data_IF_780080912266
#
_entry.id   IF_780080912266
#
_cell.length_a   1.000
_cell.length_b   1.000
_cell.length_c   1.000
_cell.angle_alpha   90.00
_cell.angle_beta   90.00
_cell.angle_gamma   90.00
#
_symmetry.space_group_name_H-M   'P 1'
#
loop_
_entity.id
_entity.type
_entity.pdbx_description
1 polymer ?
#
# COMPACT_ATOMS: atom_id res chain seq x y z
N UNK A 1 21.06 6.24 1.44
CA UNK A 1 20.40 5.91 0.37
C UNK A 1 19.89 4.89 -0.23
N UNK A 2 19.16 4.35 -0.83
CA UNK A 2 18.54 2.96 -0.75
C UNK A 2 19.45 2.17 -1.45
N UNK A 3 20.39 1.84 -2.26
CA UNK A 3 21.38 1.41 -2.97
C UNK A 3 22.48 1.00 -2.08
N UNK A 4 22.46 2.19 -0.81
CA UNK A 4 23.53 1.34 0.16
C UNK A 4 22.97 0.87 1.48
N UNK A 5 21.61 0.55 1.77
CA UNK A 5 20.96 0.26 2.74
C UNK A 5 20.64 -1.47 1.67
N UNK A 6 20.23 -1.49 0.80
CA UNK A 6 20.62 -3.00 -0.12
C UNK A 6 22.05 -3.20 -0.42
N UNK A 7 23.26 -2.53 -0.52
CA UNK A 7 24.32 -3.40 -0.71
C UNK A 7 24.65 -3.65 0.68
N UNK A 8 24.31 -3.26 1.83
CA UNK A 8 24.40 -3.94 3.43
C UNK A 8 23.58 -5.14 3.59
N UNK A 9 22.36 -5.09 3.16
CA UNK A 9 21.36 -6.05 3.71
C UNK A 9 20.82 -6.57 2.01
N UNK A 10 21.24 -7.70 1.58
CA UNK A 10 21.15 -7.46 0.34
C UNK A 10 19.75 -8.63 -0.06
N UNK A 11 19.65 -9.19 1.34
CA UNK A 11 18.02 -10.54 1.59
C UNK A 11 17.34 -9.35 2.06
N UNK A 12 16.63 -8.64 1.38
CA UNK A 12 15.71 -7.33 2.09
C UNK A 12 14.38 -7.31 1.13
N UNK A 13 13.15 -6.37 1.81
CA UNK A 13 11.99 -5.92 1.57
C UNK A 13 12.26 -4.53 1.31
N UNK A 14 12.31 -3.68 0.11
CA UNK A 14 11.70 -3.05 -0.19
C UNK A 14 10.81 -2.54 -0.54
N UNK A 15 9.80 -1.46 0.32
CA UNK A 15 8.53 -1.08 -0.45
C UNK A 15 8.97 0.21 -0.59
N UNK A 16 7.94 0.83 -1.95
CA UNK A 16 7.69 1.77 -2.71
C UNK A 16 6.16 2.12 -2.37
N UNK A 17 6.00 3.01 -1.34
CA UNK A 17 4.95 3.28 -0.99
C UNK A 17 4.03 4.78 -1.99
N UNK A 18 2.79 4.79 -2.21
CA UNK A 18 2.10 5.91 -3.31
C UNK A 18 3.13 5.62 -4.25
N UNK A 19 3.79 4.69 -5.15
CA UNK A 19 4.90 4.78 -6.48
C UNK A 19 3.87 5.37 -7.81
N UNK A 20 2.74 6.01 -7.44
CA UNK A 20 1.94 6.59 -8.73
C UNK A 20 2.67 8.43 -8.69
N UNK A 21 2.91 8.64 -7.43
CA UNK A 21 3.22 10.07 -6.74
C UNK A 21 5.14 10.56 -7.30
N UNK A 22 5.57 9.03 -7.72
CA UNK A 22 6.64 9.66 -8.13
C UNK A 22 7.25 10.05 -9.21
N UNK A 23 8.12 10.83 -9.42
CA UNK A 23 8.41 11.47 -10.11
C UNK A 23 8.76 10.24 -11.57
N UNK A 24 8.32 10.12 -12.87
CA UNK A 24 8.78 9.48 -14.13
C UNK A 24 10.41 8.96 -13.99
N UNK A 25 11.18 10.12 -13.59
CA UNK A 25 12.70 9.63 -13.84
C UNK A 25 13.25 8.45 -12.87
N UNK A 26 12.59 8.69 -11.08
CA UNK A 26 12.66 7.78 -10.03
C UNK A 26 11.82 6.13 -10.70
N UNK A 27 11.10 6.60 -11.41
CA UNK A 27 10.49 4.90 -11.86
C UNK A 27 10.93 4.58 -13.11
N UNK A 28 11.91 5.50 -14.24
CA UNK A 28 12.82 4.73 -15.30
C UNK A 28 13.75 3.84 -14.38
N UNK A 29 14.48 4.49 -13.05
CA UNK A 29 15.39 3.82 -12.44
C UNK A 29 14.78 2.55 -11.98
N UNK A 30 13.51 2.46 -11.05
CA UNK A 30 13.12 0.85 -11.09
C UNK A 30 13.20 -0.15 -12.81
N UNK A 31 12.55 0.52 -13.39
CA UNK A 31 12.53 0.27 -14.77
C UNK A 31 13.91 -0.75 -14.70
N UNK A 32 14.92 -0.20 -15.27
CA UNK A 32 16.39 -0.64 -15.01
C UNK A 32 16.94 -1.62 -13.84
N UNK A 33 16.04 -1.72 -13.00
CA UNK A 33 16.70 -2.86 -11.48
C UNK A 33 15.31 -4.18 -12.09
N UNK A 34 13.97 -3.59 -12.38
CA UNK A 34 13.76 -4.79 -12.50
C UNK A 34 13.90 -5.93 -14.25
N UNK A 35 14.54 -4.62 -14.95
CA UNK A 35 14.67 -5.52 -16.32
C UNK A 35 16.66 -6.23 -15.99
N UNK A 36 17.49 -5.39 -15.16
CA UNK A 36 18.74 -6.15 -15.44
C UNK A 36 18.97 -6.63 -13.61
N UNK A 37 17.91 -6.68 -13.00
CA UNK A 37 18.40 -7.09 -11.17
C UNK A 37 19.56 -5.99 -11.07
N UNK A 38 19.74 -4.63 -11.53
CA UNK A 38 21.09 -4.20 -10.90
C UNK A 38 20.44 -2.57 -10.65
N UNK A 39 21.15 -1.91 -10.10
CA UNK A 39 21.24 -0.34 -10.09
C UNK A 39 22.65 0.39 -9.84
N UNK A 40 23.29 1.26 -11.05
CA UNK A 40 24.28 1.83 -10.58
C UNK A 40 24.11 3.23 -9.48
N UNK A 41 24.72 2.99 -8.29
CA UNK A 41 24.64 4.43 -7.68
C UNK A 41 25.35 5.40 -8.16
N UNK A 42 25.16 7.02 -7.51
CA UNK A 42 25.31 8.16 -7.84
C UNK A 42 27.05 8.30 -7.80
N UNK A 43 28.08 7.06 -7.75
CA UNK A 43 29.53 6.76 -7.49
C UNK A 43 29.89 5.82 -8.88
N UNK A 44 28.87 5.50 -9.41
CA UNK A 44 29.02 4.55 -10.29
C UNK A 44 29.46 3.10 -10.68
N UNK A 45 28.95 2.67 -8.89
CA UNK A 45 28.69 1.40 -8.40
C UNK A 45 28.17 0.77 -9.06
N UNK A 46 28.18 -0.64 -9.37
CA UNK A 46 26.60 -1.38 -9.54
C UNK A 46 26.05 -2.03 -8.23
N UNK A 47 24.99 -1.99 -7.63
CA UNK A 47 24.36 -2.60 -7.01
C UNK A 47 23.25 -3.27 -7.08
N UNK A 48 23.20 -4.87 -6.50
CA UNK A 48 22.32 -6.19 -7.29
C UNK A 48 21.35 -5.89 -6.34
N UNK A 49 20.08 -6.33 -7.11
CA UNK A 49 18.69 -6.32 -6.26
C UNK A 49 18.08 -7.24 -6.81
N UNK A 50 19.10 -8.34 -6.87
CA UNK A 50 18.55 -9.69 -7.30
C UNK A 50 17.80 -10.67 -6.28
N UNK A 51 18.29 -10.65 -4.93
CA UNK A 51 17.70 -10.87 -4.06
C UNK A 51 16.81 -10.36 -3.37
N UNK A 52 16.44 -9.25 -3.52
CA UNK A 52 15.25 -8.52 -3.24
C UNK A 52 14.50 -8.63 -3.50
N UNK A 53 13.15 -8.01 -2.73
CA UNK A 53 11.75 -8.09 -2.64
C UNK A 53 11.42 -6.83 -3.02
N UNK A 54 10.75 -6.57 -3.59
CA UNK A 54 10.19 -5.40 -4.39
C UNK A 54 8.48 -5.65 -4.28
N UNK A 55 7.98 -4.50 -3.07
CA UNK A 55 6.62 -4.62 -3.03
C UNK A 55 6.14 -2.68 -3.69
N UNK A 56 5.27 -2.36 -4.64
CA UNK A 56 5.15 -1.20 -4.60
C UNK A 56 3.47 -0.99 -4.38
N UNK A 57 2.87 -0.07 -3.72
CA UNK A 57 1.64 0.18 -3.21
C UNK A 57 1.43 1.46 -4.15
N UNK A 58 0.26 1.73 -4.15
CA UNK A 58 -0.58 2.80 -5.52
C UNK A 58 -2.13 2.71 -5.03
N UNK A 59 -2.85 4.16 -5.13
CA UNK A 59 -4.50 4.39 -4.72
C UNK A 59 -4.97 3.93 -6.44
N UNK A 60 -3.77 4.05 -7.43
CA UNK A 60 -4.55 3.92 -8.80
C UNK A 60 -5.47 2.46 -8.55
N UNK A 61 -6.71 3.12 -10.04
CA UNK A 61 -7.56 1.95 -10.23
C UNK A 61 -9.00 1.90 -8.59
N UNK A 62 -8.37 2.56 -7.57
CA UNK A 62 -9.17 2.33 -6.36
C UNK A 62 -10.97 2.46 -6.09
N UNK A 63 -11.30 3.64 -6.98
CA UNK A 63 -12.38 3.62 -7.02
C UNK A 63 -13.40 2.83 -8.38
N UNK A 64 -12.41 1.85 -9.56
CA UNK A 64 -12.58 0.79 -10.11
C UNK A 64 -12.90 -0.59 -9.08
N UNK A 65 -11.98 -0.51 -8.57
CA UNK A 65 -11.74 -1.84 -7.28
C UNK A 65 -13.20 -1.38 -6.63
N UNK A 66 -13.13 -0.17 -5.68
CA UNK A 66 -14.87 0.03 -4.97
C UNK A 66 -15.80 -0.21 -5.71
N UNK A 67 -15.95 -0.33 -6.86
CA UNK A 67 -17.55 -0.25 -7.84
C UNK A 67 -17.68 -1.35 -8.02
N UNK A 68 -16.55 -2.29 -8.73
CA UNK A 68 -16.52 -3.87 -8.37
C UNK A 68 -16.58 -5.00 -7.56
N UNK A 69 -16.18 -4.31 -6.11
CA UNK A 69 -16.16 -5.10 -5.12
C UNK A 69 -17.56 -4.45 -4.02
N UNK A 70 -18.77 -3.70 -4.65
CA UNK A 70 -19.50 -2.97 -3.46
C UNK A 70 -20.83 -4.05 -3.50
N UNK A 71 -20.90 -4.56 -4.57
CA UNK A 71 -22.04 -5.31 -4.80
C UNK A 71 -21.76 -7.17 -3.94
N UNK A 72 -23.12 -7.54 -3.75
CA UNK A 72 -23.09 -9.00 -3.34
C UNK A 72 -22.25 -10.32 -4.18
N UNK A 73 -22.37 -9.87 -4.99
CA UNK A 73 -21.72 -10.98 -5.85
C UNK A 73 -20.20 -10.83 -5.96
N UNK A 74 -19.22 -11.56 -5.45
CA UNK A 74 -18.10 -11.88 -5.20
C UNK A 74 -17.32 -12.01 -6.90
N UNK A 75 -16.76 -11.00 -7.07
CA UNK A 75 -15.90 -11.20 -8.29
C UNK A 75 -14.58 -11.73 -7.95
N UNK A 76 -14.65 -12.49 -9.19
CA UNK A 76 -13.08 -13.24 -9.10
C UNK A 76 -12.07 -12.57 -9.33
N UNK A 77 -10.41 -12.76 -8.20
CA UNK A 77 -9.90 -11.64 -8.19
C UNK A 77 -9.00 -11.43 -9.69
N UNK A 78 -8.89 -12.32 -10.61
CA UNK A 78 -8.16 -12.35 -11.86
C UNK A 78 -9.23 -11.54 -13.02
N UNK A 79 -10.63 -11.49 -12.77
CA UNK A 79 -11.40 -10.57 -13.32
C UNK A 79 -11.11 -9.34 -12.73
N UNK A 80 -10.71 -8.91 -11.50
CA UNK A 80 -11.02 -7.67 -11.00
C UNK A 80 -9.44 -7.10 -11.58
N UNK A 81 -8.43 -7.84 -11.27
CA UNK A 81 -6.86 -7.78 -11.75
C UNK A 81 -7.26 -7.01 -13.54
N UNK A 82 -8.12 -7.87 -14.34
CA UNK A 82 -8.33 -7.74 -16.38
C UNK A 82 -8.60 -6.40 -16.29
N UNK A 83 -10.15 -6.32 -15.03
CA UNK A 83 -10.80 -4.64 -15.30
C UNK A 83 -10.12 -3.55 -14.85
N UNK A 84 -8.89 -3.46 -14.03
CA UNK A 84 -7.96 -2.15 -13.33
C UNK A 84 -6.63 -2.34 -14.28
N UNK A 85 -6.59 -3.53 -15.08
CA UNK A 85 -5.02 -3.30 -16.33
C UNK A 85 -4.89 -1.99 -16.68
N UNK A 86 -6.02 -1.83 -17.71
CA UNK A 86 -6.42 -0.27 -18.20
C UNK A 86 -5.79 0.68 -17.83
N UNK A 87 -6.56 0.80 -16.48
CA UNK A 87 -5.74 2.34 -15.88
C UNK A 87 -4.39 2.00 -14.96
N UNK A 88 -3.89 0.93 -14.67
CA UNK A 88 -2.40 0.65 -14.31
C UNK A 88 -1.51 0.94 -15.82
N UNK A 89 -2.28 0.58 -16.98
CA UNK A 89 -1.24 0.78 -18.01
C UNK A 89 -0.90 2.25 -18.68
N UNK A 90 -1.96 3.25 -17.87
CA UNK A 90 -1.58 4.40 -18.10
C UNK A 90 -0.55 5.20 -17.85
N UNK A 91 -0.26 4.15 -16.37
CA UNK A 91 0.61 5.21 -15.09
C UNK A 91 2.07 4.17 -15.62
N UNK A 92 1.68 3.18 -15.53
CA UNK A 92 3.09 1.78 -15.72
C UNK A 92 3.40 1.45 -17.02
N UNK A 93 4.77 1.41 -17.33
CA UNK A 93 4.92 0.51 -18.69
C UNK A 93 4.32 -0.72 -18.27
N UNK A 94 3.85 -1.38 -19.82
CA UNK A 94 3.10 -2.53 -19.91
C UNK A 94 4.48 -3.56 -19.39
N UNK A 95 5.32 -3.34 -20.23
CA UNK A 95 6.64 -4.32 -19.82
C UNK A 95 6.91 -4.62 -17.98
N UNK A 96 6.70 -3.22 -17.11
CA UNK A 96 6.53 -3.77 -15.91
C UNK A 96 5.72 -4.78 -15.47
N UNK A 97 4.06 -4.16 -15.33
CA UNK A 97 3.02 -4.48 -15.37
C UNK A 97 3.24 -6.10 -15.57
N UNK A 98 3.88 -6.72 -17.03
CA UNK A 98 4.05 -7.77 -17.41
C UNK A 98 4.62 -8.89 -16.54
N UNK A 99 5.52 -8.22 -15.45
CA UNK A 99 6.24 -8.90 -14.66
C UNK A 99 6.10 -8.70 -12.82
N UNK A 100 5.37 -8.06 -12.63
CA UNK A 100 4.62 -7.89 -11.29
C UNK A 100 3.21 -8.94 -11.18
N UNK A 101 3.50 -9.41 -10.21
CA UNK A 101 1.74 -9.91 -9.40
C UNK A 101 1.00 -8.66 -9.58
N UNK A 102 -0.29 -8.44 -9.58
CA UNK A 102 -0.79 -7.04 -8.90
C UNK A 102 -1.66 -8.36 -8.24
N UNK A 103 -2.20 -7.32 -6.91
CA UNK A 103 -2.93 -7.82 -5.64
C UNK A 103 -4.05 -6.69 -5.29
N UNK A 104 -5.00 -6.78 -6.28
CA UNK A 104 -6.06 -5.50 -5.46
C UNK A 104 -6.48 -5.98 -3.91
N UNK A 105 -6.63 -4.40 -3.31
CA UNK A 105 -7.07 -4.74 -2.07
C UNK A 105 -8.78 -4.26 -2.14
N UNK A 106 -9.67 -5.06 -1.88
CA UNK A 106 -10.96 -5.11 -1.37
C UNK A 106 -10.86 -3.95 -0.81
N UNK A 107 -12.30 -3.10 -0.56
CA UNK A 107 -12.48 -1.87 0.69
C UNK A 107 -12.75 -3.07 1.68
N UNK A 108 -12.51 -2.42 2.60
CA UNK A 108 -12.72 -3.09 4.52
C UNK A 108 -14.47 -2.79 4.29
N UNK A 109 -14.88 -4.00 4.69
CA UNK A 109 -16.18 -3.84 5.79
C UNK A 109 -16.13 -3.59 7.20
N UNK A 110 -16.91 -3.12 7.76
CA UNK A 110 -17.36 -2.53 8.39
C UNK A 110 -17.12 -3.88 9.71
N UNK A 111 -16.77 -4.89 10.05
CA UNK A 111 -16.28 -5.68 10.72
C UNK A 111 -14.76 -5.33 11.21
N UNK A 112 -14.36 -5.59 9.56
CA UNK A 112 -12.97 -5.16 9.74
C UNK A 112 -12.23 -3.56 9.98
N UNK A 113 -13.10 -2.86 9.80
CA UNK A 113 -12.85 -1.65 10.26
C UNK A 113 -13.28 -1.27 11.92
N UNK A 114 -14.14 -2.04 12.49
CA UNK A 114 -14.50 -2.18 14.25
C UNK A 114 -12.80 -2.61 14.39
N UNK A 115 -12.56 -3.75 14.38
CA UNK A 115 -11.55 -4.15 14.72
C UNK A 115 -10.11 -3.58 14.24
N UNK A 116 -9.86 -2.45 13.32
CA UNK A 116 -8.92 -1.78 13.13
C UNK A 116 -8.93 -0.58 13.99
N UNK A 117 -10.26 -0.20 13.95
CA UNK A 117 -10.26 1.02 15.22
C UNK A 117 -10.31 0.57 16.79
N UNK A 118 -10.49 -0.76 17.06
CA UNK A 118 -10.59 -1.28 18.13
C UNK A 118 -8.74 -1.05 18.61
N UNK A 119 -8.10 -1.42 17.90
CA UNK A 119 -6.71 -1.56 17.73
C UNK A 119 -6.00 -0.20 18.00
N UNK A 120 -5.99 0.90 17.05
CA UNK A 120 -6.19 1.97 17.11
C UNK A 120 -6.17 3.24 18.70
N UNK A 121 -7.62 2.44 19.23
CA UNK A 121 -7.87 3.09 20.19
C UNK A 121 -7.06 2.43 21.56
N UNK A 122 -6.69 0.83 21.45
CA UNK A 122 -5.52 -0.01 22.38
C UNK A 122 -4.19 1.26 22.36
N UNK A 123 -4.50 1.72 21.04
CA UNK A 123 -2.82 2.26 20.79
C UNK A 123 -2.28 3.38 21.83
N UNK A 124 -4.11 3.87 21.34
CA UNK A 124 -3.70 5.52 22.17
C UNK A 124 -4.36 5.40 23.72
N UNK A 125 -4.73 4.36 24.23
CA UNK A 125 -4.86 4.18 25.81
C UNK A 125 -3.56 3.46 26.17
N UNK A 126 -2.60 2.75 25.52
CA UNK A 126 -1.48 2.60 26.12
C UNK A 126 -0.63 3.71 25.81
N UNK A 127 -0.29 4.98 25.13
CA UNK A 127 0.47 5.67 24.69
C UNK A 127 -0.05 6.94 25.99
N UNK A 128 -1.03 6.86 26.63
CA UNK A 128 -1.67 8.00 27.73
C UNK A 128 -1.21 7.66 28.91
N UNK A 129 -1.41 6.01 28.85
CA UNK A 129 -1.09 5.43 30.31
C UNK A 129 0.76 5.83 30.45
N UNK A 130 1.29 5.40 28.99
CA UNK A 130 2.72 5.21 29.65
C UNK A 130 2.97 6.87 29.80
N UNK A 131 2.78 8.03 28.75
CA UNK A 131 3.36 9.36 28.90
C UNK A 131 2.61 10.20 30.46
N UNK A 132 1.30 9.69 30.16
CA UNK A 132 0.69 10.95 31.13
C UNK A 132 0.11 9.77 32.41
N UNK A 133 0.49 8.82 33.02
CA UNK A 133 -0.33 8.25 33.66
C UNK A 133 -1.29 8.37 33.98
N UNK A 134 -2.52 8.64 33.57
CA UNK A 134 -3.51 8.47 32.77
C UNK A 134 -4.27 7.07 32.77
N UNK A 135 -5.58 6.76 33.16
CA UNK A 135 -6.09 5.23 32.92
C UNK A 135 -7.29 5.80 31.83
N UNK A 136 -7.14 5.96 30.82
CA UNK A 136 -9.15 6.38 29.87
C UNK A 136 -9.49 5.15 29.55
N UNK A 137 -10.42 5.60 29.96
CA UNK A 137 -11.69 4.80 29.84
C UNK A 137 -12.54 5.14 28.48
N UNK A 138 -12.54 3.92 27.25
CA UNK A 138 -13.16 4.12 26.47
C UNK A 138 -14.93 3.75 26.52
N UNK A 139 -15.74 4.41 26.50
CA UNK A 139 -16.95 3.99 26.55
C UNK A 139 -17.61 2.51 25.34
N UNK A 140 -17.75 1.85 25.72
CA UNK A 140 -18.33 1.15 23.89
C UNK A 140 -19.43 1.49 23.27
N UNK A 141 -20.09 2.84 23.27
CA UNK A 141 -20.99 3.51 22.24
C UNK A 141 -19.90 4.18 21.47
N UNK A 142 -18.97 4.78 21.82
CA UNK A 142 -17.65 5.26 21.35
C UNK A 142 -16.78 4.56 19.87
N UNK A 143 -16.58 3.42 20.54
CA UNK A 143 -16.30 2.57 18.93
C UNK A 143 -17.69 2.31 17.83
N UNK A 144 -18.32 2.30 18.56
CA UNK A 144 -19.81 1.82 17.50
C UNK A 144 -19.99 3.39 16.71
N UNK A 145 -20.00 4.64 17.49
CA UNK A 145 -19.70 5.70 16.21
C UNK A 145 -18.55 6.34 15.46
N UNK A 146 -17.27 5.91 15.84
CA UNK A 146 -16.35 6.07 15.34
C UNK A 146 -16.24 4.96 13.66
N UNK A 147 -16.79 4.18 13.54
CA UNK A 147 -16.82 3.43 12.19
C UNK A 147 -17.50 4.22 11.31
N UNK A 148 -18.71 4.20 11.24
CA UNK A 148 -19.46 5.17 10.15
C UNK A 148 -18.58 6.58 10.00
N UNK A 149 -18.09 7.16 11.08
CA UNK A 149 -17.12 8.22 10.97
C UNK A 149 -16.13 8.01 9.86
N UNK A 150 -15.51 7.00 10.35
CA UNK A 150 -14.14 6.46 9.16
C UNK A 150 -14.85 6.67 8.01
N UNK A 151 -15.77 5.71 7.81
CA UNK A 151 -16.17 5.58 6.23
C UNK A 151 -16.67 6.95 5.37
N UNK A 152 -17.49 7.76 6.39
CA UNK A 152 -18.17 9.08 5.71
C UNK A 152 -16.43 9.60 5.12
N UNK A 153 -15.31 9.78 6.06
CA UNK A 153 -13.80 10.64 6.06
C UNK A 153 -13.36 10.14 4.88
N UNK A 154 -13.11 8.69 4.72
CA UNK A 154 -12.63 8.36 3.45
C UNK A 154 -13.23 8.38 2.29
N UNK A 155 -14.73 8.66 2.37
CA UNK A 155 -15.15 8.66 1.19
C UNK A 155 -15.20 10.62 0.44
N UNK A 156 -15.23 11.42 1.55
CA UNK A 156 -15.17 12.76 1.90
C UNK A 156 -13.55 13.36 2.02
N UNK A 157 -12.50 12.53 1.77
CA UNK A 157 -11.29 12.92 1.46
C UNK A 157 -10.69 12.70 0.20
N UNK A 158 -11.60 12.64 -0.90
CA UNK A 158 -11.05 12.32 -2.37
C UNK A 158 -11.69 13.03 -2.73
#
# INVERSE_FOLDING_TARGET
MLTEAVRRRPYSVVLLDECEKAHIDVMNLFYQVFDKGTLTDGEGKEVSFKNTMIMLTSNLASETIQRCTAGAAEIDEDELVQTIRPELSNHFRPALLARMPIVPYRSLNDEAMKLIAGAQLGSVVQRQRANNHVEPQIAPEGTEQLVPRCTETSRAAR
#
